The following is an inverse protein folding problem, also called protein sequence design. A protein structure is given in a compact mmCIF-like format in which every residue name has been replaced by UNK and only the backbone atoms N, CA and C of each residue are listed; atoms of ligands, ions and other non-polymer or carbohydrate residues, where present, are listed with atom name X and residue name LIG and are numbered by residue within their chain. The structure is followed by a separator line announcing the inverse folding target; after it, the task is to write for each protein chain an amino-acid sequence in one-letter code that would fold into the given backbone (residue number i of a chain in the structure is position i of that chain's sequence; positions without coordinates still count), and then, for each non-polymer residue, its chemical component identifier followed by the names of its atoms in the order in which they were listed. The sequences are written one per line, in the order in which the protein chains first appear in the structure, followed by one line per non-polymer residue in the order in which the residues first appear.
data_IF_787681450256
#
_entry.id   IF_787681450256
#
_cell.length_a   1.000
_cell.length_b   1.000
_cell.length_c   1.000
_cell.angle_alpha   90.00
_cell.angle_beta   90.00
_cell.angle_gamma   90.00
#
_symmetry.space_group_name_H-M   'P 1'
#
loop_
_entity.id
_entity.type
_entity.pdbx_description
1 polymer ?
#
# COMPACT_ATOMS: atom_id res chain seq x y z
N UNK A 1 -15.93 -0.93 -7.53
CA UNK A 1 -14.45 -0.57 -7.35
C UNK A 1 -14.52 -0.95 -5.89
N UNK A 2 -14.59 -2.41 -5.55
CA UNK A 2 -13.99 -2.62 -4.31
C UNK A 2 -12.72 -2.90 -3.30
N UNK A 3 -12.25 -2.15 -2.54
CA UNK A 3 -11.10 -2.11 -1.80
C UNK A 3 -11.19 -2.80 -0.27
N UNK A 4 -9.94 -3.94 -0.58
CA UNK A 4 -9.56 -5.32 0.36
C UNK A 4 -8.23 -4.37 1.01
N UNK A 5 -8.36 -4.73 2.46
CA UNK A 5 -7.29 -3.88 3.12
C UNK A 5 -6.45 -5.15 3.82
N UNK A 6 -5.24 -5.33 3.61
CA UNK A 6 -4.12 -6.33 3.84
C UNK A 6 -3.51 -6.19 5.30
N UNK A 7 -3.63 -4.80 5.86
CA UNK A 7 -2.93 -4.59 6.98
C UNK A 7 -4.25 -5.23 8.02
N UNK A 8 -3.34 -5.96 9.61
CA UNK A 8 -4.55 -6.18 10.26
C UNK A 8 -4.26 -5.38 11.46
N UNK A 9 -3.56 -4.56 11.57
CA UNK A 9 -3.19 -3.37 12.40
C UNK A 9 -2.42 -2.34 11.75
N UNK A 10 -2.44 -1.04 11.77
CA UNK A 10 -1.55 -0.15 11.42
C UNK A 10 -0.07 -0.12 11.92
N UNK A 11 1.02 -0.03 10.70
CA UNK A 11 2.39 -0.56 11.33
C UNK A 11 3.21 0.84 10.93
N UNK A 12 4.09 1.11 11.60
CA UNK A 12 5.46 1.83 11.30
C UNK A 12 6.03 1.46 9.77
N UNK A 13 5.91 2.59 9.21
CA UNK A 13 6.82 2.71 7.38
C UNK A 13 8.07 3.50 7.65
N UNK A 14 8.89 2.84 7.82
CA UNK A 14 10.88 3.67 7.60
C UNK A 14 10.41 4.65 6.29
N UNK A 15 10.23 3.89 5.15
CA UNK A 15 9.98 4.28 3.57
C UNK A 15 9.25 5.79 3.83
N UNK A 16 8.34 6.27 4.59
CA UNK A 16 6.84 6.87 4.54
C UNK A 16 7.27 7.47 6.17
N UNK A 17 8.12 8.07 6.64
CA UNK A 17 8.52 8.72 7.48
C UNK A 17 8.27 8.29 8.81
N UNK A 18 8.55 6.93 8.88
CA UNK A 18 8.07 6.60 10.31
C UNK A 18 6.11 6.99 10.50
N UNK A 19 5.59 7.29 9.56
CA UNK A 19 3.97 6.95 9.98
C UNK A 19 3.25 5.92 9.75
N UNK A 20 2.38 5.34 10.96
CA UNK A 20 1.60 4.54 10.40
C UNK A 20 0.61 4.41 9.17
N UNK A 21 1.16 3.33 8.56
CA UNK A 21 0.31 2.93 7.32
C UNK A 21 -0.31 1.48 7.54
N UNK A 22 -1.90 1.71 6.58
CA UNK A 22 -2.70 0.55 5.84
C UNK A 22 -2.24 0.49 4.62
N UNK A 23 -2.45 -0.42 4.18
CA UNK A 23 -2.14 -0.86 2.83
C UNK A 23 -3.89 -1.30 2.88
N UNK A 24 -4.23 -1.33 0.81
CA UNK A 24 -5.79 -1.79 0.38
C UNK A 24 -4.83 -1.88 -0.69
N UNK A 25 -5.68 -2.81 -1.61
CA UNK A 25 -5.80 -2.89 -2.93
C UNK A 25 -7.06 -3.08 -3.83
N UNK A 26 -7.10 -2.55 -4.93
CA UNK A 26 -8.50 -3.28 -5.96
C UNK A 26 -8.60 -4.59 -5.93
N UNK A 27 -9.43 -4.84 -6.05
CA UNK A 27 -10.10 -5.99 -6.80
C UNK A 27 -8.81 -6.40 -7.64
N UNK A 28 -8.65 -6.01 -9.21
CA UNK A 28 -7.59 -6.82 -9.53
C UNK A 28 -6.64 -6.97 -8.94
N UNK A 29 -5.86 -6.38 -7.87
CA UNK A 29 -5.07 -6.70 -7.57
C UNK A 29 -4.82 -7.33 -6.31
N UNK A 30 -6.35 -7.73 -5.90
CA UNK A 30 -6.50 -8.43 -4.36
C UNK A 30 -5.64 -9.64 -4.09
N UNK A 31 -6.24 -10.76 -5.36
CA UNK A 31 -5.54 -12.21 -5.15
C UNK A 31 -4.24 -12.17 -5.51
N UNK A 32 -3.11 -11.43 -6.12
CA UNK A 32 -2.10 -11.34 -6.75
C UNK A 32 -1.36 -10.65 -5.08
N UNK A 33 -1.66 -9.91 -4.82
CA UNK A 33 -0.93 -8.75 -3.47
C UNK A 33 -1.40 -9.80 -2.23
N UNK A 34 -2.11 -10.29 -2.33
CA UNK A 34 -2.52 -12.02 -0.96
C UNK A 34 -1.42 -12.17 -0.86
N UNK A 35 -0.61 -12.58 -1.85
CA UNK A 35 0.42 -13.98 -2.02
C UNK A 35 1.75 -12.85 -1.59
N UNK A 36 1.98 -11.99 -1.36
CA UNK A 36 3.17 -11.40 -0.53
C UNK A 36 4.39 -11.44 -1.55
N UNK A 37 3.91 -11.67 -3.21
CA UNK A 37 5.31 -11.27 -3.65
C UNK A 37 5.40 -12.17 -4.17
N UNK A 38 4.57 -13.90 -3.99
CA UNK A 38 5.06 -15.00 -4.70
C UNK A 38 4.42 -14.67 -5.94
N UNK A 39 3.46 -14.19 -6.09
CA UNK A 39 2.58 -14.03 -7.50
C UNK A 39 2.87 -12.57 -7.83
N UNK A 40 3.46 -12.44 -8.94
CA UNK A 40 4.30 -11.40 -9.27
C UNK A 40 4.64 -11.38 -11.07
N UNK A 41 4.79 -10.05 -11.42
CA UNK A 41 4.29 -8.71 -11.42
C UNK A 41 2.83 -8.73 -11.43
N UNK A 42 2.21 -7.55 -10.41
CA UNK A 42 0.96 -7.61 -10.57
C UNK A 42 0.10 -7.18 -11.77
N UNK A 43 -0.76 -7.55 -12.41
CA UNK A 43 -1.89 -7.14 -13.33
C UNK A 43 -2.15 -6.05 -13.80
N UNK A 44 -2.29 -5.20 -14.87
CA UNK A 44 -2.58 -3.96 -15.42
C UNK A 44 -3.15 -3.68 -14.96
N UNK A 45 -3.96 -1.98 -14.41
CA UNK A 45 -5.11 -1.70 -13.56
C UNK A 45 -5.15 -2.16 -11.91
N UNK A 46 -3.95 -2.82 -11.81
CA UNK A 46 -3.72 -3.04 -10.04
C UNK A 46 -3.17 -1.63 -9.66
N UNK A 47 -4.13 -1.54 -8.54
CA UNK A 47 -4.09 0.07 -7.85
C UNK A 47 -3.49 -0.22 -5.84
N UNK A 48 -2.48 -0.29 -5.46
CA UNK A 48 -2.71 -0.72 -4.47
C UNK A 48 -2.61 0.83 -3.76
N UNK A 49 -2.92 1.36 -2.56
CA UNK A 49 -3.52 2.56 -1.94
C UNK A 49 -2.50 2.42 -0.54
N UNK A 50 -1.93 3.42 -0.13
CA UNK A 50 -1.62 3.60 1.40
C UNK A 50 -1.95 4.56 2.05
N UNK A 51 -3.26 4.53 3.22
CA UNK A 51 -3.29 6.05 4.23
C UNK A 51 -2.35 5.85 4.95
N UNK A 52 -1.56 7.07 5.44
CA UNK A 52 -0.68 7.17 6.52
C UNK A 52 -1.27 8.38 7.45
N UNK A 53 -0.62 8.12 8.85
CA UNK A 53 -1.12 8.97 9.58
C UNK A 53 0.19 9.02 10.94
N UNK A 54 -0.14 10.11 11.77
CA UNK A 54 0.74 9.95 12.71
C UNK A 54 0.14 10.18 14.20
N UNK A 55 0.52 8.99 15.32
CA UNK A 55 -0.31 9.46 16.53
C UNK A 55 0.52 9.97 17.66
N UNK A 56 0.50 11.21 18.53
CA UNK A 56 1.22 11.82 18.98
C UNK A 56 1.13 11.42 20.72
N UNK A 57 1.99 11.61 21.58
CA UNK A 57 1.78 11.10 22.74
C UNK A 57 0.67 11.47 23.83
N UNK A 58 -0.20 12.45 23.37
CA UNK A 58 -1.21 12.64 23.53
C UNK A 58 -2.77 11.96 23.25
N UNK A 59 -2.46 11.33 22.23
CA UNK A 59 -3.16 10.37 21.50
C UNK A 59 -4.44 11.30 19.86
N UNK A 60 -3.67 12.56 19.52
CA UNK A 60 -4.07 13.06 18.64
C UNK A 60 -3.75 12.57 17.52
N UNK A 61 -4.18 11.93 16.72
CA UNK A 61 -4.30 11.54 15.44
C UNK A 61 -4.14 12.42 14.23
N UNK A 62 -3.32 12.40 13.54
CA UNK A 62 -2.56 13.91 12.66
C UNK A 62 -2.68 12.93 11.23
N UNK A 63 -3.47 13.16 10.46
CA UNK A 63 -3.53 12.29 8.99
C UNK A 63 -2.60 12.92 7.90
N UNK A 64 -1.56 12.20 7.10
CA UNK A 64 -0.74 12.55 6.19
C UNK A 64 -1.48 12.18 5.25
N UNK A 65 -0.63 11.94 4.20
CA UNK A 65 -0.41 11.64 2.68
C UNK A 65 -1.36 10.53 2.20
N UNK A 66 -2.24 10.63 1.45
CA UNK A 66 -2.54 8.93 0.56
C UNK A 66 -1.92 9.11 -0.34
N UNK A 67 -1.36 7.54 -0.47
CA UNK A 67 0.10 7.34 -1.66
C UNK A 67 -0.72 6.42 -2.39
N UNK A 68 -0.34 6.19 -3.77
CA UNK A 68 -1.27 5.68 -4.40
C UNK A 68 0.03 4.82 -5.75
N UNK A 69 -0.17 3.48 -6.00
CA UNK A 69 0.73 2.95 -6.98
C UNK A 69 -0.21 1.98 -7.94
N UNK A 70 -0.25 2.34 -9.25
CA UNK A 70 -1.14 2.01 -10.32
C UNK A 70 -0.33 0.84 -11.34
N UNK A 71 -0.44 0.17 -11.50
CA UNK A 71 0.50 -0.80 -12.96
C UNK A 71 -0.15 -0.24 -14.21
N UNK A 72 0.64 0.36 -14.77
CA UNK A 72 -0.27 0.82 -16.28
C UNK A 72 0.52 -0.04 -16.97
N UNK A 73 0.01 -0.32 -18.58
CA UNK A 73 0.40 -0.90 -19.49
C UNK A 73 1.98 -0.45 -19.86
N UNK A 74 2.68 -1.71 -20.49
CA UNK A 74 4.29 -1.59 -20.66
C UNK A 74 4.06 -0.58 -21.44
N UNK A 75 5.79 0.40 -21.21
CA UNK A 75 6.33 1.34 -22.10
C UNK A 75 5.75 2.44 -21.42
N UNK A 76 5.10 2.60 -20.13
CA UNK A 76 4.49 3.78 -19.60
C UNK A 76 5.74 4.62 -18.68
N UNK A 77 6.16 3.63 -17.91
CA UNK A 77 7.49 4.18 -16.98
C UNK A 77 8.29 2.87 -17.00
N UNK A 78 9.37 2.12 -18.17
CA UNK A 78 10.03 0.79 -18.01
C UNK A 78 10.75 0.54 -17.03
N UNK A 79 11.74 1.94 -16.75
CA UNK A 79 12.49 2.48 -15.93
C UNK A 79 12.20 2.10 -14.53
N UNK A 80 10.57 2.42 -14.36
CA UNK A 80 9.97 2.16 -12.77
C UNK A 80 9.23 1.08 -13.02
N UNK A 81 9.01 0.30 -13.80
CA UNK A 81 8.57 -1.37 -13.80
C UNK A 81 6.94 -1.02 -14.47
N UNK A 82 6.96 0.03 -15.00
CA UNK A 82 5.29 0.77 -15.17
C UNK A 82 4.55 1.21 -14.30
N UNK A 83 4.97 1.52 -13.02
CA UNK A 83 4.24 2.02 -12.35
C UNK A 83 4.12 3.17 -12.32
N UNK A 84 2.27 3.61 -11.80
CA UNK A 84 2.52 4.99 -11.82
C UNK A 84 2.35 5.42 -10.32
N UNK A 85 2.99 6.54 -9.87
CA UNK A 85 3.26 6.73 -8.26
C UNK A 85 1.96 7.97 -8.25
N UNK A 86 1.38 8.22 -7.32
CA UNK A 86 0.33 9.61 -6.73
C UNK A 86 0.49 9.78 -5.35
N UNK A 87 0.68 11.05 -4.70
CA UNK A 87 0.03 11.41 -3.53
C UNK A 87 -0.98 12.42 -3.23
N UNK A 88 -1.28 12.26 -2.53
CA UNK A 88 -2.75 12.89 -2.42
C UNK A 88 -2.74 13.73 -0.70
N UNK A 89 -2.88 14.56 -0.55
CA UNK A 89 -2.77 15.41 0.64
C UNK A 89 -4.17 15.52 1.56
N UNK A 90 -3.90 15.49 3.25
CA UNK A 90 -5.19 15.26 3.85
C UNK A 90 -6.88 15.82 2.61
N UNK A 91 -5.81 17.53 2.58
CA UNK A 91 -6.85 18.29 2.01
C UNK A 91 -7.68 18.00 1.01
N UNK A 92 -7.00 16.52 0.35
CA UNK A 92 -7.70 15.78 -1.32
C UNK A 92 -6.93 16.75 -2.40
N UNK A 93 -5.78 17.49 -1.91
CA UNK A 93 -4.90 18.25 -3.05
C UNK A 93 -3.87 16.82 -3.87
N UNK A 94 -3.84 16.68 -5.13
CA UNK A 94 -2.70 16.36 -5.45
C UNK A 94 -1.64 16.99 -5.51
N UNK A 95 -0.69 16.21 -4.52
CA UNK A 95 0.95 16.79 -4.03
C UNK A 95 1.73 16.68 -5.68
N UNK A 96 1.48 15.21 -6.04
CA UNK A 96 2.10 15.01 -7.27
C UNK A 96 1.79 13.55 -7.78
N UNK A 97 2.25 13.65 -8.88
CA UNK A 97 1.72 12.04 -10.11
C UNK A 97 2.83 12.15 -11.51
N UNK A 98 3.35 10.83 -11.55
CA UNK A 98 4.32 10.55 -12.64
C UNK A 98 3.43 10.67 -13.87
N UNK A 99 4.57 10.85 -14.56
CA UNK A 99 3.71 10.70 -16.02
C UNK A 99 2.79 12.61 -16.14
N UNK A 100 3.36 13.15 -15.38
CA UNK A 100 2.27 14.76 -15.82
C UNK A 100 3.45 15.28 -15.66
N UNK A 101 3.02 16.83 -16.03
CA UNK A 101 4.77 18.01 -16.26
C UNK A 101 4.87 18.24 -14.54
N UNK A 102 4.38 17.64 -13.31
CA UNK A 102 4.52 18.05 -12.43
C UNK A 102 5.61 17.00 -11.21
N UNK A 103 6.72 16.31 -11.87
CA UNK A 103 6.88 14.91 -11.45
C UNK A 103 7.95 14.95 -10.40
N UNK A 104 8.39 16.27 -9.87
CA UNK A 104 9.37 16.42 -8.91
C UNK A 104 8.99 15.89 -7.43
N UNK A 105 7.76 16.13 -7.05
CA UNK A 105 7.52 15.57 -6.12
C UNK A 105 7.76 14.01 -5.86
N UNK A 106 7.49 13.05 -7.46
CA UNK A 106 7.14 11.68 -7.14
C UNK A 106 8.31 11.26 -7.74
N UNK A 107 9.38 11.57 -7.54
CA UNK A 107 11.08 11.37 -7.87
C UNK A 107 11.21 10.22 -6.70
N UNK A 108 11.23 10.30 -5.86
CA UNK A 108 11.64 10.00 -4.71
C UNK A 108 10.72 8.52 -4.30
N UNK A 109 9.71 8.81 -5.18
CA UNK A 109 8.52 7.65 -4.78
C UNK A 109 9.56 6.22 -5.99
N UNK A 110 9.34 6.49 -6.80
CA UNK A 110 10.36 5.48 -7.64
C UNK A 110 11.44 5.17 -7.22
N UNK A 111 12.39 6.17 -7.34
CA UNK A 111 13.74 5.72 -6.06
C UNK A 111 13.57 4.94 -5.33
N UNK A 112 12.94 4.89 -4.44
CA UNK A 112 13.14 4.07 -3.22
C UNK A 112 12.18 2.96 -3.41
N UNK A 113 11.47 2.88 -4.23
CA UNK A 113 10.28 1.28 -4.78
C UNK A 113 11.60 0.92 -5.54
N UNK A 114 12.39 1.10 -6.61
CA UNK A 114 13.08 0.44 -7.86
C UNK A 114 14.28 -0.30 -6.93
N UNK A 115 14.22 0.15 -5.23
CA UNK A 115 15.25 -0.60 -4.83
C UNK A 115 14.69 -2.72 -4.29
N UNK A 116 13.28 -2.29 -4.36
CA UNK A 116 13.14 -3.89 -4.11
C UNK A 116 12.73 -4.77 -5.78
N UNK A 117 13.50 -6.06 -4.92
CA UNK A 117 13.17 -6.98 -5.95
C UNK A 117 11.93 -7.53 -6.01
N UNK A 118 11.16 -7.32 -6.01
CA UNK A 118 9.46 -7.85 -5.86
C UNK A 118 8.54 -6.86 -6.73
N UNK A 119 8.91 -6.63 -8.06
CA UNK A 119 7.97 -5.43 -8.77
C UNK A 119 7.68 -4.64 -8.15
N UNK A 120 9.12 -3.64 -7.67
CA UNK A 120 9.19 -2.64 -6.80
C UNK A 120 7.77 -2.51 -5.82
N UNK A 121 7.44 -3.73 -5.15
CA UNK A 121 6.63 -3.58 -3.96
C UNK A 121 7.12 -3.58 -2.80
N UNK A 122 7.10 -3.07 -1.77
CA UNK A 122 7.09 -3.37 0.01
C UNK A 122 6.41 -3.73 0.24
N UNK A 123 6.12 -5.33 0.89
CA UNK A 123 5.30 -5.72 1.82
C UNK A 123 4.63 -5.18 2.73
N UNK A 124 3.94 -5.07 3.90
CA UNK A 124 4.13 -4.98 5.41
C UNK A 124 4.93 -6.25 5.76
N UNK A 125 5.42 -6.00 7.15
CA UNK A 125 5.60 -6.60 8.10
C UNK A 125 5.09 -8.02 8.20
N UNK A 126 5.45 -9.39 8.18
CA UNK A 126 4.58 -10.27 8.57
C UNK A 126 3.35 -10.04 9.19
N UNK A 127 3.99 -10.06 10.60
CA UNK A 127 2.85 -9.73 11.71
C UNK A 127 1.65 -8.93 11.57
N UNK A 128 1.57 -8.34 10.62
CA UNK A 128 0.55 -7.43 10.37
C UNK A 128 -0.37 -7.82 9.31
N UNK A 129 0.05 -9.01 8.48
CA UNK A 129 -0.82 -9.40 7.10
C UNK A 129 -1.71 -10.22 7.33
N UNK A 130 -2.63 -9.90 7.31
CA UNK A 130 -4.12 -10.54 6.90
C UNK A 130 -3.76 -12.28 5.97
N UNK A 131 -3.81 -12.95 7.11
CA UNK A 131 -3.69 -14.73 6.85
C UNK A 131 -2.34 -15.55 7.24
N UNK A 132 -1.78 -13.90 7.72
CA UNK A 132 -0.04 -14.68 8.10
C UNK A 132 -0.33 -15.47 9.66
N UNK A 133 -1.52 -15.29 10.27
CA UNK A 133 -1.32 -16.13 11.68
C UNK A 133 -2.22 -17.33 11.37
N UNK A 134 -2.77 -18.09 10.22
CA UNK A 134 -3.59 -18.95 10.07
C UNK A 134 -2.40 -20.46 9.97
N UNK A 135 -1.53 -20.39 10.17
CA UNK A 135 -0.66 -21.65 10.29
C UNK A 135 -0.25 -21.68 12.05
N UNK A 136 -0.59 -20.78 12.93
CA UNK A 136 -0.65 -20.69 14.58
C UNK A 136 -1.73 -20.77 14.93
N UNK A 137 -2.96 -20.86 14.76
CA UNK A 137 -4.19 -20.61 15.34
C UNK A 137 -4.68 -22.24 15.47
N UNK A 138 -4.53 -23.09 15.19
CA UNK A 138 -5.08 -24.70 15.44
C UNK A 138 -4.76 -24.84 17.00
N UNK A 139 -4.53 -23.54 18.33
CA UNK A 139 -4.82 -23.98 19.25
C UNK A 139 -4.97 -23.15 20.23
N UNK A 140 -6.30 -21.74 19.32
CA UNK A 140 -6.48 -20.99 20.25
C UNK A 140 -7.83 -20.17 19.74
N UNK A 141 -9.02 -20.45 19.95
CA UNK A 141 -9.88 -19.25 20.03
C UNK A 141 -10.20 -18.71 18.64
N UNK A 142 -11.46 -18.48 18.20
CA UNK A 142 -11.79 -17.87 16.38
C UNK A 142 -12.38 -16.47 17.27
N UNK A 143 -11.36 -15.63 16.82
CA UNK A 143 -12.37 -14.43 16.46
C UNK A 143 -12.94 -14.23 15.05
N UNK A 144 -14.50 -14.62 14.72
CA UNK A 144 -14.82 -14.13 13.55
C UNK A 144 -15.16 -12.50 13.64
N UNK A 145 -14.78 -11.70 12.66
CA UNK A 145 -15.09 -10.55 12.40
C UNK A 145 -15.97 -10.92 11.66
N UNK A 146 -17.76 -11.04 11.78
CA UNK A 146 -18.49 -10.54 10.72
C UNK A 146 -18.61 -8.95 10.56
N UNK A 147 -18.19 -8.63 9.20
CA UNK A 147 -18.84 -7.55 8.35
C UNK A 147 -20.22 -7.41 8.27
N UNK A 148 -21.04 -7.19 9.74
CA UNK A 148 -22.40 -6.23 9.37
C UNK A 148 -22.31 -5.70 11.38
N UNK A 149 -21.86 -4.84 10.65
CA UNK A 149 -22.51 -3.25 11.53
C UNK A 149 -21.27 -2.56 11.59
N UNK A 150 -21.63 -1.11 10.63
CA UNK A 150 -21.99 -0.01 10.98
C UNK A 150 -22.62 0.63 9.48
#
# INVERSE_FOLDING_TARGET
LEWTRFSTLPYRSKGHENRYLNNYANDIAAEDYSQYGAKLPLPVGSILAKDSFVSNKGGRIVLGALTLMEKMPPGFAPENGDWKFTMILPDGRIMGMSGEDDEVAIEFCAECHHKSKKDFLFFMPKKYRVGADDSAAESGGGYNYNSDRY
#
